data_IF_665678488966
#
_entry.id   IF_665678488966
#
_cell.length_a   1.000
_cell.length_b   1.000
_cell.length_c   1.000
_cell.angle_alpha   90.00
_cell.angle_beta   90.00
_cell.angle_gamma   90.00
#
_symmetry.space_group_name_H-M   'P 1'
#
loop_
_entity.id
_entity.type
_entity.pdbx_description
1 polymer ?
#
# COMPACT_ATOMS: atom_id res chain seq x y z
N UNK A 1 34.48 74.57 37.02
CA UNK A 1 33.55 73.83 37.65
C UNK A 1 33.66 72.87 36.73
N UNK A 2 33.34 71.71 37.55
CA UNK A 2 33.34 70.25 37.05
C UNK A 2 34.54 69.21 37.18
N UNK A 3 35.41 69.24 37.88
CA UNK A 3 35.03 68.14 39.22
C UNK A 3 35.09 66.46 38.42
N UNK A 4 36.54 65.79 38.91
CA UNK A 4 36.97 64.74 38.90
C UNK A 4 35.98 63.41 39.51
N UNK A 5 36.03 62.21 38.70
CA UNK A 5 35.59 61.20 39.43
C UNK A 5 36.63 59.78 39.00
N UNK A 6 37.71 58.83 40.03
CA UNK A 6 38.16 57.73 40.02
C UNK A 6 37.11 56.52 39.92
N UNK A 7 37.24 55.64 38.92
CA UNK A 7 36.91 54.39 39.26
C UNK A 7 37.21 53.18 39.44
N UNK A 8 38.52 52.69 40.50
CA UNK A 8 39.29 51.63 39.69
C UNK A 8 38.09 50.25 40.44
N UNK A 9 38.62 49.04 39.31
CA UNK A 9 38.40 47.72 40.06
C UNK A 9 36.99 47.51 40.40
N UNK A 10 36.35 46.35 39.77
CA UNK A 10 36.31 45.01 39.83
C UNK A 10 35.08 44.19 38.67
N UNK A 11 35.71 42.95 38.62
CA UNK A 11 35.27 41.92 37.84
C UNK A 11 33.77 40.92 38.19
N UNK A 12 33.10 40.48 38.06
CA UNK A 12 32.81 38.76 37.99
C UNK A 12 31.25 38.92 37.79
N UNK A 13 30.25 38.19 37.50
CA UNK A 13 29.12 37.64 37.45
C UNK A 13 28.49 38.32 35.76
N UNK A 14 29.11 36.60 35.04
CA UNK A 14 28.51 36.35 34.04
C UNK A 14 28.28 34.20 34.16
N UNK A 15 28.08 33.94 34.95
CA UNK A 15 28.11 32.56 35.24
C UNK A 15 27.17 32.05 35.71
N UNK A 16 25.98 31.76 34.36
CA UNK A 16 24.82 30.66 34.44
C UNK A 16 25.24 30.48 33.51
N UNK A 17 25.27 29.60 33.11
CA UNK A 17 25.12 28.41 32.56
C UNK A 17 23.60 27.98 32.36
N UNK A 18 22.84 27.93 31.57
CA UNK A 18 21.52 26.69 31.36
C UNK A 18 22.27 25.27 31.21
N UNK A 19 22.54 24.74 32.13
CA UNK A 19 21.80 23.42 32.26
C UNK A 19 20.41 23.25 32.65
N UNK A 20 20.00 21.98 32.39
CA UNK A 20 18.80 21.90 33.58
C UNK A 20 17.57 22.00 32.73
N UNK A 21 17.01 21.31 31.45
CA UNK A 21 16.40 19.97 31.40
C UNK A 21 16.45 19.41 30.33
N UNK A 22 16.74 17.83 29.87
CA UNK A 22 15.68 17.43 29.02
C UNK A 22 14.20 17.75 28.73
N UNK A 23 13.94 17.68 27.75
CA UNK A 23 12.40 18.06 27.68
C UNK A 23 11.35 17.32 28.37
N UNK A 24 11.05 17.59 29.12
CA UNK A 24 9.87 16.44 29.61
C UNK A 24 9.00 16.53 28.33
N UNK A 25 8.96 14.95 27.37
CA UNK A 25 7.71 15.01 26.33
C UNK A 25 7.33 16.66 25.64
N UNK A 26 7.90 17.08 24.62
CA UNK A 26 7.22 17.93 24.06
C UNK A 26 5.66 18.12 24.24
N UNK A 27 5.44 18.54 25.27
CA UNK A 27 3.97 19.18 25.52
C UNK A 27 3.18 19.65 24.91
N UNK A 28 2.81 18.63 23.69
CA UNK A 28 2.22 18.67 22.46
C UNK A 28 0.79 19.62 22.24
N UNK A 29 0.52 20.56 23.18
CA UNK A 29 -0.49 20.94 23.42
C UNK A 29 -0.94 22.03 22.18
N UNK A 30 -0.38 22.65 21.93
CA UNK A 30 -0.17 23.59 20.30
C UNK A 30 -0.46 23.10 19.69
N UNK A 31 -0.01 21.73 18.69
CA UNK A 31 -0.40 21.10 17.65
C UNK A 31 -1.66 20.10 17.54
N UNK A 32 -2.11 19.63 19.03
CA UNK A 32 -3.06 18.63 19.43
C UNK A 32 -4.69 19.14 18.99
N UNK A 33 -4.77 19.81 18.34
CA UNK A 33 -6.40 19.99 18.39
C UNK A 33 -6.74 19.56 16.51
N UNK A 34 -6.27 18.88 15.90
CA UNK A 34 -6.28 18.79 14.81
C UNK A 34 -6.05 17.02 14.44
N UNK A 35 -5.38 16.29 15.17
CA UNK A 35 -4.83 15.23 14.96
C UNK A 35 -5.76 13.83 15.34
N UNK A 36 -6.75 13.91 15.11
CA UNK A 36 -8.14 12.60 14.72
C UNK A 36 -7.26 11.78 13.81
N UNK A 37 -6.62 10.88 13.94
CA UNK A 37 -5.20 10.63 12.48
C UNK A 37 -6.86 9.37 12.51
N UNK A 38 -7.71 9.30 11.63
CA UNK A 38 -8.80 8.36 11.04
C UNK A 38 -7.89 7.24 10.26
N UNK A 39 -8.16 6.16 11.28
CA UNK A 39 -6.82 5.06 11.08
C UNK A 39 -7.54 4.44 9.44
N UNK A 40 -7.02 4.03 9.03
CA UNK A 40 -7.13 3.52 7.75
C UNK A 40 -6.75 1.89 8.10
N UNK A 41 -8.33 1.11 8.41
CA UNK A 41 -8.03 -0.12 8.59
C UNK A 41 -8.59 -0.70 6.96
N UNK A 42 -7.40 -1.77 6.59
CA UNK A 42 -7.76 -2.84 5.81
C UNK A 42 -8.54 -3.60 5.96
N UNK A 43 -8.93 -4.39 5.25
CA UNK A 43 -9.93 -5.71 5.71
C UNK A 43 -8.86 -6.78 7.12
N UNK A 44 -7.98 -6.54 6.61
CA UNK A 44 -6.78 -7.79 8.18
C UNK A 44 -6.45 -6.78 9.14
N UNK A 45 -6.74 -4.92 8.93
CA UNK A 45 -6.73 -4.12 10.44
C UNK A 45 -5.66 -3.79 10.41
N UNK A 46 -4.33 -3.50 9.15
CA UNK A 46 -3.15 -3.34 9.37
C UNK A 46 -2.89 -1.88 9.06
N UNK A 47 -2.35 -1.50 9.85
CA UNK A 47 -1.87 0.47 9.93
C UNK A 47 -1.18 0.34 9.87
N UNK A 48 0.26 0.26 8.80
CA UNK A 48 1.44 0.44 9.07
C UNK A 48 2.49 1.36 8.32
N UNK A 49 2.20 1.89 7.04
CA UNK A 49 2.40 3.18 6.43
C UNK A 49 2.58 4.65 6.72
N UNK A 50 1.29 5.18 7.55
CA UNK A 50 1.27 6.13 8.30
C UNK A 50 1.88 6.42 9.76
N UNK A 51 1.81 5.41 10.27
CA UNK A 51 2.78 5.26 11.07
C UNK A 51 4.08 4.98 11.57
N UNK A 52 4.56 4.55 10.44
CA UNK A 52 5.96 4.66 10.11
C UNK A 52 6.51 5.40 9.54
N UNK A 53 6.25 6.42 8.91
CA UNK A 53 6.46 7.76 8.40
C UNK A 53 6.80 8.70 9.84
N UNK A 54 5.69 8.65 10.42
CA UNK A 54 5.49 9.95 11.56
C UNK A 54 6.73 8.71 12.58
N UNK A 55 6.68 8.00 13.34
CA UNK A 55 7.64 7.35 14.11
C UNK A 55 9.32 7.40 13.87
N UNK A 56 9.50 7.53 12.28
CA UNK A 56 10.88 7.85 11.18
C UNK A 56 10.72 9.82 11.76
N UNK A 57 10.01 10.36 11.28
CA UNK A 57 10.11 12.03 11.76
C UNK A 57 9.87 11.97 13.32
N UNK A 58 9.91 11.34 14.04
CA UNK A 58 10.06 11.89 15.34
C UNK A 58 11.51 11.19 15.54
N UNK A 59 11.53 10.02 15.41
CA UNK A 59 13.36 9.86 15.58
C UNK A 59 14.41 10.45 15.21
N UNK A 60 13.83 10.85 13.49
CA UNK A 60 14.76 11.93 12.67
C UNK A 60 15.11 13.36 13.64
N UNK A 61 14.07 14.10 14.62
CA UNK A 61 13.81 14.89 15.34
C UNK A 61 14.64 14.92 16.73
N UNK A 62 14.64 13.45 17.07
CA UNK A 62 15.17 13.14 18.61
C UNK A 62 16.87 13.52 18.18
N UNK A 63 17.25 12.88 16.85
CA UNK A 63 18.77 13.08 16.35
C UNK A 63 19.29 14.11 15.94
N UNK A 64 18.31 14.94 15.69
CA UNK A 64 18.39 16.43 15.23
C UNK A 64 18.80 16.97 16.31
N UNK A 65 18.18 17.16 17.64
CA UNK A 65 18.68 17.38 18.66
C UNK A 65 20.04 16.86 19.35
N UNK A 66 20.10 15.85 19.34
CA UNK A 66 21.21 15.30 19.20
C UNK A 66 22.63 16.22 18.75
N UNK A 67 22.47 16.17 17.65
CA UNK A 67 23.40 17.13 16.67
C UNK A 67 23.53 18.31 17.33
N UNK A 68 22.27 19.01 17.44
CA UNK A 68 22.56 20.73 17.70
C UNK A 68 23.30 20.47 18.77
N UNK A 69 22.96 19.48 20.25
CA UNK A 69 23.71 19.94 21.18
C UNK A 69 25.02 19.38 21.35
N UNK A 70 25.57 18.20 20.36
CA UNK A 70 26.42 18.04 20.14
C UNK A 70 27.56 19.05 19.52
N UNK A 71 26.79 19.60 18.45
CA UNK A 71 27.66 20.87 17.75
C UNK A 71 28.07 22.18 18.91
N UNK A 72 27.02 22.48 19.60
CA UNK A 72 26.89 23.62 20.55
C UNK A 72 28.01 23.45 21.42
N UNK A 73 28.01 22.26 22.35
CA UNK A 73 29.03 21.57 23.12
C UNK A 73 31.02 21.93 22.18
N UNK A 74 30.74 21.48 21.00
CA UNK A 74 32.11 21.32 20.00
C UNK A 74 32.60 22.78 19.75
N UNK A 75 31.86 23.73 19.54
CA UNK A 75 31.70 25.33 19.07
C UNK A 75 31.73 26.10 20.37
N UNK A 76 31.26 25.90 21.26
CA UNK A 76 31.75 26.02 22.75
C UNK A 76 33.14 25.94 23.10
N UNK A 77 33.54 24.96 23.36
CA UNK A 77 34.82 24.38 23.14
C UNK A 77 35.81 25.10 22.19
N UNK A 78 35.53 25.16 20.96
CA UNK A 78 36.65 26.11 20.27
C UNK A 78 36.54 27.19 20.57
N UNK A 79 34.87 27.60 21.23
CA UNK A 79 35.18 29.48 21.12
C UNK A 79 36.05 29.63 22.44
N UNK A 80 35.73 28.80 23.22
CA UNK A 80 36.82 28.96 24.81
C UNK A 80 38.28 28.91 24.01
N UNK A 81 38.67 28.22 23.85
CA UNK A 81 40.10 27.72 23.01
C UNK A 81 40.59 28.69 22.10
N UNK A 82 39.76 29.46 21.64
CA UNK A 82 40.11 30.68 20.62
C UNK A 82 40.11 31.73 21.37
N UNK A 83 39.50 32.49 22.37
CA UNK A 83 39.61 33.37 23.62
C UNK A 83 40.66 33.13 24.63
N UNK A 84 41.22 31.83 24.64
CA UNK A 84 42.05 31.99 25.70
C UNK A 84 43.58 31.87 24.73
N UNK A 85 43.55 31.63 23.57
CA UNK A 85 45.01 32.12 22.98
C UNK A 85 45.06 33.61 22.73
N UNK A 86 43.84 34.28 22.55
CA UNK A 86 43.81 35.69 22.34
C UNK A 86 44.33 36.54 23.45
N UNK A 87 43.84 35.96 25.10
CA UNK A 87 44.13 36.85 26.36
C UNK A 87 45.73 36.27 27.03
N UNK A 88 47.24 37.05 26.04
CA UNK A 88 48.34 37.13 26.71
C UNK A 88 48.16 37.64 27.72
N UNK A 89 47.93 38.27 29.08
CA UNK A 89 48.32 38.57 30.22
C UNK A 89 48.18 37.99 31.26
N UNK A 90 48.40 36.60 31.68
CA UNK A 90 48.85 36.10 32.80
C UNK A 90 49.42 35.03 32.76
N UNK A 91 50.67 35.05 33.39
CA UNK A 91 51.58 33.81 33.52
C UNK A 91 51.23 32.69 34.40
N UNK A 92 51.40 31.53 33.89
CA UNK A 92 50.92 30.65 34.59
C UNK A 92 49.72 30.11 35.16
N UNK A 93 48.97 28.81 34.07
CA UNK A 93 48.81 27.46 34.73
C UNK A 93 48.63 26.88 33.30
N UNK A 94 48.89 25.35 33.30
CA UNK A 94 49.99 24.07 32.29
C UNK A 94 47.62 24.17 32.07
N UNK A 95 47.28 24.79 31.34
CA UNK A 95 46.09 24.10 30.43
C UNK A 95 46.98 23.59 29.21
N UNK A 96 47.47 22.37 29.45
CA UNK A 96 47.83 21.13 28.22
C UNK A 96 46.54 21.02 27.44
N UNK A 97 46.80 21.23 25.83
CA UNK A 97 45.56 21.75 24.77
C UNK A 97 45.47 19.88 24.67
N UNK A 98 43.98 19.73 25.85
CA UNK A 98 43.63 18.51 25.53
C UNK A 98 42.67 17.60 24.46
N UNK A 99 42.86 18.63 23.43
CA UNK A 99 42.34 18.76 21.79
C UNK A 99 43.03 19.19 21.21
N UNK A 100 43.14 18.98 20.10
CA UNK A 100 44.03 19.51 19.00
C UNK A 100 43.18 20.22 18.63
N UNK A 101 43.66 21.82 18.00
CA UNK A 101 42.33 22.58 17.42
C UNK A 101 42.01 22.59 16.03
N UNK A 102 42.88 21.83 15.09
CA UNK A 102 42.29 21.60 14.08
C UNK A 102 41.51 20.36 13.80
N UNK A 103 42.05 19.17 14.56
CA UNK A 103 40.42 18.44 15.45
C UNK A 103 39.46 18.71 15.44
N UNK A 104 39.47 19.47 16.21
CA UNK A 104 38.24 20.13 16.83
C UNK A 104 37.36 21.11 16.00
N UNK A 105 38.38 21.81 15.10
CA UNK A 105 37.26 22.83 13.85
C UNK A 105 36.60 21.47 13.18
N UNK A 106 37.41 20.29 12.86
CA UNK A 106 36.75 19.36 12.33
C UNK A 106 35.81 18.71 12.54
N UNK A 107 35.55 18.52 13.89
CA UNK A 107 34.84 17.77 14.09
C UNK A 107 33.32 18.81 14.61
N UNK A 108 33.82 20.10 14.84
CA UNK A 108 32.54 21.60 14.78
C UNK A 108 32.29 21.06 12.96
N UNK A 109 32.93 21.16 12.00
CA UNK A 109 32.27 21.03 10.76
C UNK A 109 31.65 19.94 10.52
N UNK A 110 32.21 18.70 11.30
CA UNK A 110 31.03 17.44 10.89
C UNK A 110 30.04 17.59 11.75
N UNK A 111 29.97 17.84 12.95
CA UNK A 111 28.63 18.10 13.83
C UNK A 111 27.73 19.01 13.19
N UNK A 112 28.27 20.37 12.66
CA UNK A 112 27.62 21.46 11.84
C UNK A 112 26.66 20.85 10.28
N UNK A 113 27.24 20.32 9.95
CA UNK A 113 26.76 19.07 8.55
C UNK A 113 25.65 17.88 9.00
N UNK A 114 26.08 17.64 9.51
CA UNK A 114 25.10 16.00 10.50
C UNK A 114 23.74 16.85 10.69
N UNK A 115 24.07 18.40 11.31
CA UNK A 115 22.92 18.74 12.10
C UNK A 115 21.86 19.87 10.93
N UNK A 116 22.62 20.29 9.27
CA UNK A 116 22.31 20.90 7.92
C UNK A 116 21.20 19.76 7.56
N UNK A 117 21.85 18.55 7.48
CA UNK A 117 21.50 16.88 6.53
C UNK A 117 20.58 16.77 7.43
N UNK A 118 20.18 16.19 8.79
CA UNK A 118 18.83 16.01 9.28
C UNK A 118 18.10 17.27 9.52
N UNK A 119 18.07 18.66 9.23
CA UNK A 119 16.93 19.67 9.08
C UNK A 119 16.73 19.37 7.11
N UNK A 120 17.22 18.83 6.67
CA UNK A 120 16.56 18.93 5.34
C UNK A 120 16.09 17.29 4.95
N UNK A 121 16.13 16.44 5.88
CA UNK A 121 15.72 15.15 5.60
C UNK A 121 14.32 15.15 6.66
N UNK A 122 14.61 16.00 8.06
CA UNK A 122 12.93 16.42 8.35
C UNK A 122 12.03 17.00 7.26
N UNK A 123 12.40 18.56 6.45
CA UNK A 123 11.71 19.07 5.76
C UNK A 123 11.27 17.99 4.75
N UNK A 124 12.01 16.56 4.01
CA UNK A 124 11.55 16.13 3.65
C UNK A 124 10.39 14.77 3.60
N UNK A 125 10.85 14.31 4.84
CA UNK A 125 9.62 13.60 5.21
C UNK A 125 8.54 14.34 5.91
N UNK A 126 8.33 15.18 5.92
CA UNK A 126 7.43 16.11 6.77
C UNK A 126 6.64 16.70 5.26
N UNK A 127 7.39 16.73 4.03
CA UNK A 127 6.23 16.66 2.72
C UNK A 127 5.89 15.42 2.60
N UNK A 128 6.23 14.44 2.44
CA UNK A 128 6.47 13.32 2.13
C UNK A 128 5.19 12.78 3.05
N UNK A 129 4.84 12.69 4.32
CA UNK A 129 3.94 12.72 5.22
C UNK A 129 2.71 13.00 4.64
N UNK A 130 2.83 14.55 4.62
CA UNK A 130 1.97 14.99 4.25
C UNK A 130 0.74 15.03 2.74
N UNK A 131 1.75 14.79 2.21
CA UNK A 131 1.32 14.12 0.45
C UNK A 131 0.32 12.66 0.92
N UNK A 132 1.48 11.85 2.14
CA UNK A 132 0.27 10.37 2.62
C UNK A 132 -0.83 10.98 2.57
N UNK A 133 -1.08 11.62 3.73
CA UNK A 133 -1.64 12.02 4.76
C UNK A 133 -2.85 12.66 3.65
N UNK A 134 -3.05 13.26 2.77
CA UNK A 134 -3.67 14.15 2.00
C UNK A 134 -4.14 13.15 0.64
N UNK A 135 -3.66 12.34 0.23
CA UNK A 135 -3.63 10.94 -0.68
C UNK A 135 -4.84 10.06 0.26
N UNK A 136 -4.59 9.68 1.47
CA UNK A 136 -5.40 9.23 2.31
C UNK A 136 -6.73 9.86 2.25
N UNK A 137 -6.63 11.18 3.31
CA UNK A 137 -7.84 11.67 3.05
C UNK A 137 -8.84 11.67 1.98
N UNK A 138 -8.61 11.90 0.53
CA UNK A 138 -9.08 12.16 -0.43
C UNK A 138 -9.56 10.93 -0.74
N UNK A 139 -9.34 9.72 -0.58
CA UNK A 139 -9.72 7.89 -0.49
C UNK A 139 -11.07 7.90 0.25
N UNK A 140 -10.93 8.45 1.54
CA UNK A 140 -12.14 8.08 3.15
C UNK A 140 -12.57 8.97 1.61
N UNK A 141 -12.80 10.76 1.48
CA UNK A 141 -13.51 11.19 1.14
C UNK A 141 -14.52 11.09 0.00
N UNK A 142 -13.79 10.34 -1.12
CA UNK A 142 -14.51 9.56 -2.02
C UNK A 142 -15.02 7.93 -1.41
N UNK A 143 -14.62 7.20 -0.24
CA UNK A 143 -15.22 6.07 0.11
C UNK A 143 -16.63 6.69 0.48
N UNK A 144 -17.01 7.77 1.52
CA UNK A 144 -17.55 8.20 2.20
C UNK A 144 -19.01 8.83 1.09
N UNK A 145 -18.11 9.10 -0.13
CA UNK A 145 -19.27 9.63 -1.36
C UNK A 145 -19.76 8.48 -2.04
N UNK A 146 -19.03 7.45 -1.65
CA UNK A 146 -19.39 5.88 -2.71
C UNK A 146 -20.50 5.63 -1.63
N UNK A 147 -20.01 5.75 -0.24
CA UNK A 147 -20.87 5.02 0.65
C UNK A 147 -22.08 5.79 1.10
N UNK A 148 -22.11 7.27 1.00
CA UNK A 148 -23.46 8.04 0.94
C UNK A 148 -24.78 7.83 -0.26
N UNK A 149 -23.82 7.58 -1.62
CA UNK A 149 -24.49 7.53 -3.13
C UNK A 149 -24.72 5.66 -3.22
N UNK A 150 -24.00 5.46 -2.03
CA UNK A 150 -24.20 3.67 -2.38
C UNK A 150 -25.54 3.33 -2.92
N UNK A 151 -24.67 2.74 -4.38
CA UNK A 151 -25.30 2.15 -5.35
C UNK A 151 -27.04 1.93 -5.29
N UNK A 152 -27.79 2.89 -5.03
CA UNK A 152 -29.18 2.88 -5.33
C UNK A 152 -29.78 4.23 -6.20
N UNK A 153 -30.39 3.58 -7.18
CA UNK A 153 -31.02 4.12 -8.09
C UNK A 153 -31.39 5.18 -7.57
N UNK A 154 -31.57 6.49 -7.73
CA UNK A 154 -32.43 7.57 -7.35
C UNK A 154 -33.64 7.34 -7.65
N UNK A 155 -34.66 7.94 -7.08
CA UNK A 155 -36.35 7.29 -7.26
C UNK A 155 -36.37 7.53 -8.37
N UNK A 156 -36.01 8.75 -9.08
CA UNK A 156 -36.38 9.43 -10.29
C UNK A 156 -35.79 8.25 -11.21
N UNK A 157 -34.44 8.05 -11.55
CA UNK A 157 -33.97 6.62 -11.90
C UNK A 157 -35.00 5.13 -11.77
N UNK A 158 -34.92 5.11 -10.83
CA UNK A 158 -35.29 3.54 -10.46
C UNK A 158 -37.12 3.98 -11.11
N UNK A 159 -37.80 4.75 -11.19
CA UNK A 159 -39.36 5.05 -11.58
C UNK A 159 -38.83 5.14 -13.30
N UNK A 160 -37.59 6.13 -13.81
CA UNK A 160 -37.35 5.83 -15.14
C UNK A 160 -37.22 4.42 -16.08
N UNK A 161 -36.31 3.29 -14.88
CA UNK A 161 -36.30 2.16 -15.48
C UNK A 161 -37.89 1.24 -15.38
N UNK A 162 -38.49 1.26 -14.07
CA UNK A 162 -39.89 0.93 -14.29
C UNK A 162 -40.80 1.31 -14.76
N UNK A 163 -40.46 2.75 -15.79
CA UNK A 163 -41.69 2.71 -16.63
C UNK A 163 -41.02 2.11 -18.11
N UNK A 164 -39.58 2.46 -18.59
CA UNK A 164 -39.00 1.64 -19.63
C UNK A 164 -40.02 -0.15 -19.77
N UNK A 165 -39.75 -0.39 -18.42
CA UNK A 165 -39.80 -1.81 -18.24
C UNK A 165 -41.40 -1.99 -18.71
N UNK A 166 -42.28 -1.07 -18.05
CA UNK A 166 -43.57 -1.26 -18.62
C UNK A 166 -44.11 -1.09 -19.88
N UNK A 167 -43.58 -0.40 -21.12
CA UNK A 167 -43.19 -0.28 -21.84
C UNK A 167 -43.04 -1.14 -22.76
N UNK A 168 -41.73 -1.57 -22.83
CA UNK A 168 -41.05 -2.89 -23.26
C UNK A 168 -42.67 -3.95 -23.03
N UNK A 169 -43.10 -3.86 -21.65
CA UNK A 169 -43.67 -5.41 -21.45
C UNK A 169 -45.57 -5.13 -22.65
N UNK A 170 -45.70 -4.04 -22.68
CA UNK A 170 -46.62 -3.46 -23.59
C UNK A 170 -46.40 -4.17 -25.07
N UNK A 171 -45.31 -3.35 -25.64
CA UNK A 171 -44.61 -3.74 -26.73
C UNK A 171 -44.99 -4.99 -27.11
N UNK A 172 -44.25 -6.05 -26.17
CA UNK A 172 -44.31 -7.29 -26.17
C UNK A 172 -45.20 -7.95 -26.53
N UNK A 173 -46.39 -7.43 -25.29
CA UNK A 173 -47.95 -8.31 -25.50
C UNK A 173 -48.52 -7.84 -26.54
N UNK A 174 -48.26 -6.46 -27.44
CA UNK A 174 -49.03 -6.16 -28.86
C UNK A 174 -48.29 -6.94 -29.36
N UNK A 175 -47.16 -7.21 -29.57
CA UNK A 175 -46.26 -8.18 -30.73
C UNK A 175 -46.64 -9.12 -30.80
N UNK A 176 -46.89 -9.88 -29.62
CA UNK A 176 -47.78 -11.24 -29.38
C UNK A 176 -48.92 -11.75 -30.29
N UNK A 177 -49.60 -10.32 -29.77
CA UNK A 177 -51.43 -10.78 -29.99
C UNK A 177 -51.27 -10.14 -32.15
N UNK A 178 -50.19 -9.54 -32.13
CA UNK A 178 -50.45 -8.95 -33.99
C UNK A 178 -49.67 -10.70 -34.34
N UNK A 179 -48.41 -11.39 -33.85
CA UNK A 179 -48.11 -12.68 -33.58
C UNK A 179 -49.14 -13.74 -34.61
N UNK A 180 -50.08 -13.35 -32.99
CA UNK A 180 -51.11 -14.74 -33.12
C UNK A 180 -52.01 -14.15 -33.82
N UNK A 181 -52.80 -13.27 -34.35
CA UNK A 181 -54.26 -12.87 -35.52
C UNK A 181 -53.53 -12.83 -36.86
N UNK A 182 -51.73 -13.04 -36.99
CA UNK A 182 -51.72 -13.15 -38.65
C UNK A 182 -51.28 -15.03 -38.49
N UNK A 183 -51.13 -15.39 -37.51
CA UNK A 183 -51.05 -17.41 -37.39
C UNK A 183 -52.10 -17.41 -37.72
N UNK A 184 -52.95 -16.72 -37.00
CA UNK A 184 -54.96 -17.20 -37.44
C UNK A 184 -55.41 -16.67 -38.71
N UNK A 185 -55.18 -15.68 -39.13
CA UNK A 185 -55.53 -15.69 -40.88
C UNK A 185 -54.64 -15.90 -41.61
N UNK A 186 -53.61 -17.19 -41.69
CA UNK A 186 -52.73 -17.59 -41.98
C UNK A 186 -52.90 -18.98 -42.31
N UNK A 187 -54.05 -19.70 -40.89
CA UNK A 187 -54.28 -20.99 -40.75
C UNK A 187 -55.99 -20.93 -41.69
N UNK A 188 -56.30 -19.72 -42.10
CA UNK A 188 -57.89 -19.64 -42.39
C UNK A 188 -57.16 -19.20 -43.80
N UNK A 189 -56.54 -18.84 -43.98
CA UNK A 189 -56.11 -18.76 -45.48
C UNK A 189 -55.44 -19.92 -46.77
N UNK A 190 -55.22 -20.56 -45.81
CA UNK A 190 -54.43 -21.82 -45.87
C UNK A 190 -55.56 -22.84 -46.09
N UNK A 191 -56.65 -23.02 -44.79
CA UNK A 191 -58.09 -23.32 -45.51
C UNK A 191 -59.03 -23.33 -46.56
N UNK A 192 -58.92 -22.25 -46.60
CA UNK A 192 -59.89 -21.79 -48.23
C UNK A 192 -59.37 -21.90 -49.17
N UNK A 193 -57.85 -21.70 -48.90
CA UNK A 193 -57.21 -22.42 -50.65
C UNK A 193 -57.03 -23.87 -50.68
N UNK A 194 -56.92 -24.70 -49.72
CA UNK A 194 -57.42 -26.38 -49.66
C UNK A 194 -58.98 -26.49 -50.30
N UNK A 195 -59.80 -26.00 -49.75
CA UNK A 195 -61.60 -25.88 -50.48
C UNK A 195 -61.66 -25.74 -51.87
N UNK A 196 -60.65 -24.48 -52.12
CA UNK A 196 -60.32 -24.11 -53.61
C UNK A 196 -60.01 -24.94 -54.41
N UNK A 197 -58.95 -25.71 -54.03
CA UNK A 197 -58.44 -26.88 -54.42
C UNK A 197 -59.39 -28.21 -54.47
N UNK A 198 -59.73 -28.42 -53.62
CA UNK A 198 -60.55 -29.57 -53.36
C UNK A 198 -61.91 -29.40 -54.64
N UNK A 199 -62.16 -27.96 -54.71
CA UNK A 199 -63.58 -27.59 -55.81
C UNK A 199 -62.91 -27.56 -56.90
N UNK A 200 -61.47 -27.68 -57.19
CA UNK A 200 -60.79 -27.85 -58.54
C UNK A 200 -60.19 -28.84 -58.89
N UNK A 201 -60.34 -29.79 -58.15
CA UNK A 201 -60.17 -30.92 -58.26
C UNK A 201 -61.02 -32.32 -58.75
N UNK A 202 -62.31 -31.58 -58.74
CA UNK A 202 -63.82 -32.22 -59.07
C UNK A 202 -64.09 -32.00 -60.39
N UNK A 203 -63.88 -31.27 -61.42
CA UNK A 203 -63.76 -30.76 -62.67
C UNK A 203 -62.56 -31.30 -64.02
N UNK A 204 -61.91 -32.61 -63.63
CA UNK A 204 -61.20 -33.27 -64.76
C UNK A 204 -60.80 -34.19 -63.73
N UNK A 205 -61.37 -35.98 -64.77
CA UNK A 205 -60.65 -37.31 -63.65
C UNK A 205 -59.85 -37.62 -64.88
N UNK A 206 -58.36 -37.08 -65.01
CA UNK A 206 -57.32 -38.06 -65.37
C UNK A 206 -55.84 -37.24 -64.75
N UNK A 207 -55.26 -38.73 -64.34
CA UNK A 207 -53.91 -38.17 -63.44
C UNK A 207 -53.97 -38.50 -62.17
N UNK A 208 -54.84 -39.48 -61.87
CA UNK A 208 -54.37 -40.23 -60.25
C UNK A 208 -53.68 -41.09 -60.70
N UNK A 209 -52.23 -41.32 -60.69
CA UNK A 209 -51.23 -41.86 -60.59
C UNK A 209 -50.15 -41.45 -60.36
N UNK A 210 -49.14 -41.96 -59.22
CA UNK A 210 -47.65 -41.69 -59.25
C UNK A 210 -47.75 -41.41 -57.35
N UNK A 211 -46.90 -42.46 -56.97
CA UNK A 211 -46.11 -42.30 -55.24
C UNK A 211 -46.91 -42.14 -54.19
N UNK A 212 -47.69 -43.16 -53.52
CA UNK A 212 -47.68 -43.36 -52.10
C UNK A 212 -46.83 -44.13 -51.82
N UNK A 213 -45.49 -43.96 -51.76
CA UNK A 213 -43.87 -45.10 -51.30
C UNK A 213 -43.74 -44.78 -49.74
N UNK A 214 -44.54 -46.15 -49.54
CA UNK A 214 -44.02 -46.52 -48.21
C UNK A 214 -42.84 -46.72 -47.83
N UNK A 215 -41.56 -46.29 -47.36
CA UNK A 215 -40.08 -46.52 -46.97
C UNK A 215 -40.24 -47.02 -45.32
N UNK A 216 -40.30 -47.98 -45.00
CA UNK A 216 -40.00 -48.57 -43.43
C UNK A 216 -38.40 -48.76 -43.98
N UNK A 217 -37.92 -47.99 -43.40
CA UNK A 217 -36.43 -48.51 -42.75
C UNK A 217 -35.92 -48.90 -41.63
N UNK A 218 -36.39 -50.19 -41.71
CA UNK A 218 -36.14 -50.70 -40.80
C UNK A 218 -34.46 -51.37 -40.74
N UNK A 219 -33.67 -50.85 -39.82
CA UNK A 219 -32.43 -51.18 -39.85
C UNK A 219 -31.86 -50.37 -37.99
N UNK A 220 -31.87 -51.18 -37.06
CA UNK A 220 -31.05 -51.87 -36.20
C UNK A 220 -29.95 -50.97 -37.10
N UNK A 221 -29.09 -50.60 -35.79
CA UNK A 221 -27.98 -51.02 -34.44
C UNK A 221 -28.62 -50.35 -33.26
N UNK A 222 -28.88 -50.62 -32.00
CA UNK A 222 -28.61 -50.29 -30.86
C UNK A 222 -28.31 -51.55 -30.27
N UNK A 223 -26.90 -51.34 -29.96
CA UNK A 223 -26.70 -52.66 -29.30
C UNK A 223 -24.68 -51.99 -28.47
N UNK A 224 -24.31 -51.97 -27.21
CA UNK A 224 -23.50 -51.94 -27.04
C UNK A 224 -22.91 -50.49 -26.59
N UNK A 225 -23.30 -49.56 -25.76
CA UNK A 225 -22.92 -49.06 -24.46
C UNK A 225 -22.24 -50.37 -23.77
N UNK A 226 -20.32 -50.27 -23.85
CA UNK A 226 -20.20 -51.10 -23.15
C UNK A 226 -18.39 -50.49 -22.49
N UNK A 227 -18.46 -49.59 -21.27
CA UNK A 227 -17.40 -49.23 -20.54
C UNK A 227 -16.64 -50.55 -20.01
N UNK A 228 -15.69 -51.00 -20.31
CA UNK A 228 -14.72 -51.50 -19.76
C UNK A 228 -13.01 -51.96 -20.18
N UNK A 229 -12.03 -51.08 -19.98
CA UNK A 229 -10.77 -51.47 -19.55
C UNK A 229 -10.17 -52.50 -20.71
N UNK A 230 -9.64 -52.03 -21.60
CA UNK A 230 -8.80 -53.19 -22.84
C UNK A 230 -7.69 -52.22 -23.58
N UNK A 231 -6.60 -52.18 -22.74
CA UNK A 231 -5.49 -51.61 -23.11
C UNK A 231 -4.50 -52.19 -24.22
N UNK A 232 -5.13 -53.54 -24.47
CA UNK A 232 -4.55 -54.77 -25.01
C UNK A 232 -4.72 -54.71 -26.50
N UNK A 233 -5.40 -53.65 -27.23
CA UNK A 233 -6.15 -54.36 -28.27
C UNK A 233 -6.40 -53.41 -29.49
N UNK A 234 -5.51 -52.68 -29.66
CA UNK A 234 -5.82 -51.44 -30.40
C UNK A 234 -4.27 -51.54 -31.87
N UNK A 235 -5.05 -51.50 -32.43
CA UNK A 235 -3.15 -51.51 -34.01
C UNK A 235 -2.53 -50.91 -33.93
N UNK A 236 -1.49 -51.03 -33.59
CA UNK A 236 -0.26 -50.19 -33.59
C UNK A 236 -0.25 -48.59 -33.61
N UNK A 237 -0.99 -48.29 -34.96
CA UNK A 237 -1.25 -46.72 -35.34
C UNK A 237 -1.88 -46.50 -34.43
N UNK A 238 -3.27 -47.14 -34.27
CA UNK A 238 -3.84 -46.27 -33.28
C UNK A 238 -3.65 -45.54 -31.70
N UNK A 239 -2.70 -46.78 -31.50
CA UNK A 239 -1.73 -46.56 -29.79
C UNK A 239 -1.03 -45.50 -30.05
N UNK A 240 -0.06 -45.55 -31.11
CA UNK A 240 0.82 -44.01 -31.48
C UNK A 240 -0.33 -42.85 -31.74
N UNK A 241 -1.25 -42.73 -32.54
CA UNK A 241 -1.96 -41.66 -32.38
C UNK A 241 -2.57 -41.51 -31.02
N UNK A 242 -3.03 -42.00 -30.50
CA UNK A 242 -3.65 -42.16 -29.08
C UNK A 242 -2.18 -41.25 -28.09
N UNK A 243 -1.06 -41.49 -27.92
CA UNK A 243 0.16 -41.08 -27.47
C UNK A 243 0.05 -40.02 -27.69
N UNK A 244 0.25 -39.76 -28.84
CA UNK A 244 0.54 -38.12 -29.53
C UNK A 244 -0.51 -37.13 -29.62
N UNK A 245 -1.93 -37.90 -29.28
CA UNK A 245 -2.98 -37.09 -28.26
C UNK A 245 -2.95 -36.76 -26.85
N UNK A 246 -2.20 -37.32 -26.09
CA UNK A 246 -2.34 -38.09 -25.00
C UNK A 246 -1.00 -36.59 -24.99
N UNK A 247 0.16 -36.76 -25.30
CA UNK A 247 1.35 -35.73 -25.51
C UNK A 247 0.87 -34.27 -25.88
N UNK A 248 0.01 -34.06 -27.01
CA UNK A 248 -0.51 -32.53 -27.46
C UNK A 248 -1.15 -32.18 -26.34
N UNK A 249 -2.27 -32.87 -25.74
CA UNK A 249 -3.01 -32.47 -24.83
C UNK A 249 -2.59 -32.08 -23.07
N UNK A 250 -1.11 -32.85 -22.79
CA UNK A 250 -0.22 -32.78 -21.71
C UNK A 250 0.91 -31.37 -22.01
N UNK A 251 1.23 -31.20 -23.35
CA UNK A 251 1.58 -29.87 -23.40
C UNK A 251 0.82 -28.42 -23.23
N UNK A 252 -0.43 -28.73 -24.00
CA UNK A 252 -1.51 -27.56 -23.68
C UNK A 252 -2.01 -27.13 -22.33
N UNK A 253 -2.13 -28.15 -21.53
CA UNK A 253 -2.17 -28.31 -20.08
C UNK A 253 -1.24 -27.50 -19.41
N UNK A 254 0.02 -27.77 -19.98
CA UNK A 254 1.36 -27.48 -19.38
C UNK A 254 1.60 -25.73 -19.77
N UNK A 255 1.14 -25.69 -20.77
CA UNK A 255 1.01 -24.16 -21.50
C UNK A 255 -0.15 -23.59 -20.74
N UNK A 256 -1.14 -23.89 -20.17
CA UNK A 256 -2.25 -23.45 -19.73
C UNK A 256 -1.78 -23.44 -17.86
N UNK A 257 -1.33 -24.36 -17.51
CA UNK A 257 -0.52 -24.54 -16.07
C UNK A 257 0.47 -23.22 -15.85
N UNK A 258 1.49 -22.92 -16.91
CA UNK A 258 2.28 -21.83 -16.79
C UNK A 258 1.53 -20.29 -17.31
N UNK A 259 0.47 -20.02 -17.94
CA UNK A 259 -0.26 -19.07 -18.26
C UNK A 259 -0.80 -18.37 -16.98
N UNK A 260 -1.56 -19.44 -16.15
CA UNK A 260 -2.33 -19.93 -15.00
C UNK A 260 -1.15 -19.49 -13.46
N UNK A 261 0.15 -19.31 -13.28
CA UNK A 261 1.10 -19.28 -13.24
C UNK A 261 1.51 -17.43 -13.43
N UNK A 262 1.90 -17.09 -14.16
CA UNK A 262 2.31 -16.04 -14.64
C UNK A 262 1.07 -14.73 -14.26
N UNK A 263 -0.77 -15.43 -14.63
CA UNK A 263 -1.70 -14.62 -14.04
C UNK A 263 -1.42 -14.32 -11.96
N UNK A 264 -1.23 -15.37 -11.75
CA UNK A 264 -1.10 -15.38 -10.35
C UNK A 264 0.21 -14.52 -10.32
N UNK A 265 1.22 -14.66 -10.55
CA UNK A 265 2.34 -13.38 -10.38
C UNK A 265 1.90 -12.47 -10.44
N UNK A 266 1.35 -12.20 -11.63
CA UNK A 266 0.80 -10.79 -11.88
C UNK A 266 -0.12 -9.76 -11.18
N UNK A 267 -1.20 -10.84 -10.53
CA UNK A 267 -2.23 -10.76 -9.50
C UNK A 267 -1.52 -10.65 -8.33
N UNK A 268 -0.58 -11.36 -7.28
CA UNK A 268 0.28 -10.88 -6.60
C UNK A 268 0.70 -9.37 -6.38
N UNK A 269 1.25 -9.19 -7.36
CA UNK A 269 2.02 -7.93 -7.73
C UNK A 269 0.93 -6.32 -7.47
N UNK A 270 -0.48 -7.16 -8.28
CA UNK A 270 -1.67 -5.86 -8.05
C UNK A 270 -2.30 -5.62 -6.72
N UNK A 271 -2.57 -6.95 -5.92
CA UNK A 271 -2.95 -7.37 -4.83
C UNK A 271 -2.83 -6.44 -4.12
N UNK A 272 -1.21 -5.97 -3.69
CA UNK A 272 -1.16 -5.18 -2.89
C UNK A 272 -0.27 -4.11 -2.80
N UNK A 273 -0.82 -2.88 -3.92
CA UNK A 273 -0.13 -1.86 -4.07
C UNK A 273 0.55 -1.15 -2.84
N UNK A 274 1.24 -0.89 -2.43
CA UNK A 274 1.82 0.29 -1.58
C UNK A 274 2.96 -0.48 -0.67
N UNK A 275 2.72 -2.16 -1.05
CA UNK A 275 3.82 -2.91 0.20
C UNK A 275 5.33 -2.69 0.21
N UNK A 276 5.56 -2.61 -1.22
CA UNK A 276 6.91 -1.94 -0.98
C UNK A 276 7.52 -0.96 -0.32
N UNK A 277 6.34 0.55 -0.23
CA UNK A 277 6.74 1.93 0.07
C UNK A 277 6.82 1.36 1.59
N UNK A 278 5.61 0.69 2.06
CA UNK A 278 5.46 0.49 3.54
C UNK A 278 6.81 -0.75 4.06
N UNK A 279 7.58 -1.33 2.97
CA UNK A 279 8.87 -2.07 3.66
C UNK A 279 9.92 -1.29 3.62
N UNK A 280 9.61 -0.33 2.64
CA UNK A 280 10.58 0.55 2.59
C UNK A 280 11.35 1.78 3.72
N UNK A 281 9.79 1.82 4.18
CA UNK A 281 9.43 3.08 5.50
C UNK A 281 9.74 1.89 6.75
N UNK A 282 9.33 0.85 6.98
CA UNK A 282 9.72 -0.37 7.85
C UNK A 282 11.27 -0.44 7.97
N UNK A 283 12.36 -0.60 6.99
CA UNK A 283 13.49 -0.89 7.04
C UNK A 283 14.03 0.51 7.47
N UNK A 284 13.88 1.69 6.57
CA UNK A 284 14.24 3.11 6.74
C UNK A 284 13.75 2.96 8.61
N UNK A 285 12.82 2.97 9.06
CA UNK A 285 12.65 3.40 10.68
C UNK A 285 13.65 2.04 11.50
N UNK A 286 13.81 1.34 11.64
CA UNK A 286 15.00 -0.20 12.11
C UNK A 286 15.90 0.95 12.02
N UNK A 287 16.32 1.45 10.53
CA UNK A 287 17.82 2.26 10.37
C UNK A 287 18.14 2.93 11.21
N UNK A 288 17.20 4.26 11.29
CA UNK A 288 17.16 5.63 11.85
C UNK A 288 17.04 5.16 13.90
N UNK A 289 16.21 3.91 13.92
CA UNK A 289 16.13 3.34 15.85
C UNK A 289 17.79 3.04 16.29
N UNK A 290 18.14 2.13 15.18
CA UNK A 290 19.61 1.54 15.53
C UNK A 290 20.81 2.83 15.65
N UNK A 291 20.81 4.22 14.56
CA UNK A 291 21.19 4.99 14.45
C UNK A 291 20.84 5.84 15.53
N UNK A 292 19.79 6.04 16.06
CA UNK A 292 19.46 6.77 17.19
C UNK A 292 20.38 6.15 18.39
N UNK A 293 19.82 4.96 18.55
CA UNK A 293 20.69 4.10 19.72
C UNK A 293 22.04 4.16 19.80
N UNK A 294 22.90 3.91 19.01
CA UNK A 294 24.04 4.61 18.75
C UNK A 294 24.52 5.99 19.35
N UNK A 295 23.87 6.56 18.80
CA UNK A 295 23.92 8.42 18.86
C UNK A 295 23.87 8.31 20.83
N UNK A 296 22.47 7.57 20.86
CA UNK A 296 22.51 7.87 22.40
C UNK A 296 23.48 7.21 23.55
N UNK A 297 24.11 6.11 23.16
CA UNK A 297 24.98 5.07 23.70
C UNK A 297 26.43 6.20 23.61
N UNK A 298 26.49 6.58 23.02
CA UNK A 298 27.86 7.93 22.61
C UNK A 298 27.47 9.04 23.68
N UNK A 299 26.65 8.96 24.52
CA UNK A 299 26.79 10.70 25.02
C UNK A 299 27.41 9.92 26.54
N UNK A 300 28.51 11.01 26.53
CA UNK A 300 29.44 10.90 27.85
C UNK A 300 28.54 11.32 29.27
N UNK A 301 28.54 10.24 30.27
CA UNK A 301 27.89 10.38 31.88
C UNK A 301 28.16 12.21 32.52
N UNK A 302 29.86 12.26 32.52
CA UNK A 302 30.06 13.50 32.52
C UNK A 302 28.92 14.90 31.85
N UNK A 303 28.99 14.61 31.10
CA UNK A 303 27.93 15.50 30.26
C UNK A 303 26.66 16.28 30.89
N UNK A 304 26.11 15.32 31.68
CA UNK A 304 24.52 15.28 31.66
C UNK A 304 24.15 14.96 33.44
N UNK A 305 23.06 15.71 33.80
CA UNK A 305 22.92 15.58 35.08
C UNK A 305 22.49 13.71 35.45
N UNK A 306 22.40 13.61 36.66
CA UNK A 306 21.73 11.85 36.62
C UNK A 306 20.63 11.38 36.25
N UNK A 307 19.30 12.46 36.13
CA UNK A 307 18.07 12.26 35.99
C UNK A 307 17.85 11.78 34.21
N UNK A 308 18.70 12.92 33.95
CA UNK A 308 18.99 12.59 31.93
C UNK A 308 19.68 11.42 32.08
N UNK A 309 20.81 10.79 32.48
CA UNK A 309 21.49 9.79 32.31
C UNK A 309 20.45 8.56 32.88
N UNK A 310 19.30 8.50 33.67
CA UNK A 310 18.39 7.72 33.61
C UNK A 310 17.60 7.39 32.39
N UNK A 311 16.79 8.58 32.39
CA UNK A 311 15.80 8.86 30.84
C UNK A 311 16.72 8.29 29.96
N UNK A 312 17.81 8.69 29.20
CA UNK A 312 18.63 8.42 27.94
C UNK A 312 18.73 6.62 28.39
N UNK A 313 19.12 6.09 29.73
CA UNK A 313 19.22 4.42 29.80
C UNK A 313 18.23 4.10 29.41
N UNK A 314 16.78 4.23 30.38
CA UNK A 314 15.55 4.02 29.84
C UNK A 314 15.45 3.90 28.47
N UNK A 315 15.52 4.96 27.65
CA UNK A 315 15.32 4.94 25.71
C UNK A 315 16.12 3.71 25.05
N UNK A 316 17.64 3.98 25.75
CA UNK A 316 18.02 2.74 25.10
C UNK A 316 18.05 1.51 25.51
N UNK A 317 17.27 1.21 26.81
CA UNK A 317 16.90 -0.14 26.77
C UNK A 317 15.46 -0.87 26.33
N UNK A 318 14.66 0.55 25.70
CA UNK A 318 13.40 0.13 25.07
C UNK A 318 14.09 0.19 23.46
N UNK A 319 14.81 0.61 22.95
CA UNK A 319 15.04 0.59 21.75
C UNK A 319 15.72 -0.87 21.07
N UNK A 320 16.59 -1.14 22.34
CA UNK A 320 17.34 -2.47 22.45
C UNK A 320 15.75 -3.20 22.31
N UNK A 321 15.04 -3.23 22.98
CA UNK A 321 13.76 -4.18 23.10
C UNK A 321 13.23 -3.89 21.87
N UNK A 322 13.06 -3.18 21.41
CA UNK A 322 11.99 -2.60 19.73
C UNK A 322 12.78 -3.35 18.74
N UNK A 323 13.99 -3.49 19.13
CA UNK A 323 15.30 -3.47 17.68
C UNK A 323 15.13 -5.06 17.80
N UNK A 324 15.01 -6.06 18.78
CA UNK A 324 14.98 -7.13 19.25
C UNK A 324 13.66 -7.95 18.60
N UNK A 325 12.54 -7.38 19.41
CA UNK A 325 11.46 -7.51 18.76
C UNK A 325 11.45 -7.74 17.33
N UNK A 326 11.24 -6.69 16.70
CA UNK A 326 11.61 -6.83 15.12
C UNK A 326 12.12 -7.48 14.51
N UNK A 327 13.64 -8.25 15.06
CA UNK A 327 14.45 -9.06 14.30
C UNK A 327 13.59 -10.17 14.98
N UNK A 328 13.25 -10.62 15.75
CA UNK A 328 12.67 -12.37 16.52
C UNK A 328 11.73 -12.50 15.46
N UNK A 329 10.46 -11.18 15.13
CA UNK A 329 8.94 -11.07 13.98
C UNK A 329 9.69 -11.91 12.73
N UNK A 330 10.94 -10.73 12.05
CA UNK A 330 11.39 -11.00 11.31
C UNK A 330 12.12 -12.68 10.65
N UNK A 331 13.14 -12.95 11.64
CA UNK A 331 13.45 -14.41 11.68
C UNK A 331 12.30 -15.47 11.97
N UNK A 332 11.19 -15.02 12.25
CA UNK A 332 10.08 -16.00 12.48
C UNK A 332 8.67 -16.04 11.41
N UNK A 333 8.79 -14.47 10.74
CA UNK A 333 8.68 -14.67 9.22
C UNK A 333 9.44 -15.49 7.96
N UNK A 334 10.55 -15.41 8.37
CA UNK A 334 11.25 -16.25 6.91
C UNK A 334 11.46 -17.39 7.69
N UNK A 335 11.38 -18.47 8.73
CA UNK A 335 11.02 -19.72 9.13
C UNK A 335 9.85 -20.24 9.13
N UNK A 336 8.46 -19.66 8.62
CA UNK A 336 7.39 -19.69 8.31
C UNK A 336 7.05 -19.91 6.72
N UNK A 337 7.91 -19.25 6.39
CA UNK A 337 7.93 -19.17 4.35
C UNK A 337 8.88 -20.78 3.70
#
# INVERSE_FOLDING_TARGET
MCAAASATACPTMFSHYCCDTWPPRCDYSSYDQLLDVQLYRDNDGRIYCVYAKKEIYDIKQQRLYLAQDEYNHLNNALSTLNTSRTSLCSSSSNISTKYDPDLLKSDVAHARERVTRLKRELEQIGVEMSCTRRGVETLSNVEQKLSNDGSRYNVVEAQAIVTELREIQQSLSSGQRERTGLMHSLAKLKDDLTRLQLCSATDDPDLQNQHSSSTQLSDKLSTASQTDLSGELMPMGTRLAEMARMRLEYDEARKRIQNIQQQLADLEEKVMPGQEESDKDRLLLFQEKEQLLRELRSITPRSRSHREMDDIQGEIKKLEQDLNNALEMSNRAIADR
#
